data_IF_352976214973
#
_entry.id   IF_352976214973
#
_cell.length_a   1.000
_cell.length_b   1.000
_cell.length_c   1.000
_cell.angle_alpha   90.00
_cell.angle_beta   90.00
_cell.angle_gamma   90.00
#
_symmetry.space_group_name_H-M   'P 1'
#
loop_
_entity.id
_entity.type
_entity.pdbx_description
1 polymer ?
#
# COMPACT_ATOMS: atom_id res chain seq x y z
N UNK A 1 51.95 -59.16 15.33
CA UNK A 1 52.39 -57.59 15.56
C UNK A 1 51.56 -57.42 14.18
N UNK A 2 50.51 -56.46 14.43
CA UNK A 2 50.09 -55.32 14.11
C UNK A 2 49.60 -53.65 14.76
N UNK A 3 50.32 -52.68 14.27
CA UNK A 3 50.44 -51.51 15.14
C UNK A 3 49.37 -50.64 15.16
N UNK A 4 49.13 -50.07 16.47
CA UNK A 4 48.36 -49.14 16.50
C UNK A 4 48.31 -47.61 15.50
N UNK A 5 47.21 -47.51 14.72
CA UNK A 5 47.24 -46.22 14.12
C UNK A 5 47.17 -44.63 14.68
N UNK A 6 47.61 -44.66 15.14
CA UNK A 6 47.69 -43.20 16.07
C UNK A 6 46.70 -42.28 14.83
N UNK A 7 46.03 -41.60 15.15
CA UNK A 7 44.87 -40.82 14.51
C UNK A 7 45.17 -39.16 14.67
N UNK A 8 46.43 -38.75 15.19
CA UNK A 8 46.56 -37.76 15.33
C UNK A 8 48.02 -37.36 14.36
N UNK A 9 48.64 -38.32 13.94
CA UNK A 9 50.00 -38.25 13.19
C UNK A 9 49.60 -37.70 11.69
N UNK A 10 50.46 -36.40 11.07
CA UNK A 10 50.63 -35.52 10.37
C UNK A 10 50.34 -36.24 8.93
N UNK A 11 50.86 -37.30 8.75
CA UNK A 11 51.12 -38.59 7.54
C UNK A 11 49.22 -38.86 7.07
N UNK A 12 48.62 -38.98 8.59
CA UNK A 12 47.03 -39.59 8.45
C UNK A 12 46.54 -38.88 7.49
N UNK A 13 46.07 -37.39 8.27
CA UNK A 13 46.00 -35.94 7.81
C UNK A 13 46.36 -35.85 6.04
N UNK A 14 47.31 -36.11 5.91
CA UNK A 14 47.90 -35.87 4.44
C UNK A 14 47.25 -36.56 3.48
N UNK A 15 47.23 -38.04 4.00
CA UNK A 15 46.37 -39.25 2.91
C UNK A 15 44.98 -39.49 2.88
N UNK A 16 44.47 -39.09 4.25
CA UNK A 16 42.69 -38.12 4.03
C UNK A 16 42.63 -36.82 3.05
N UNK A 17 43.58 -36.01 2.77
CA UNK A 17 43.17 -34.97 1.96
C UNK A 17 43.71 -35.15 0.56
N UNK A 18 44.18 -35.86 0.39
CA UNK A 18 44.98 -36.34 -1.01
C UNK A 18 43.53 -37.15 -1.25
N UNK A 19 43.32 -38.23 -0.55
CA UNK A 19 41.80 -39.09 -1.17
C UNK A 19 40.32 -38.10 -1.22
N UNK A 20 40.29 -37.36 -0.70
CA UNK A 20 39.37 -36.28 -1.11
C UNK A 20 39.46 -35.45 -2.05
N UNK A 21 41.17 -35.30 -2.77
CA UNK A 21 41.08 -34.62 -4.29
C UNK A 21 41.06 -35.18 -5.36
N UNK A 22 41.18 -36.55 -4.98
CA UNK A 22 41.46 -37.64 -5.79
C UNK A 22 39.63 -37.91 -6.37
N UNK A 23 38.30 -37.60 -4.76
CA UNK A 23 37.51 -38.22 -5.75
C UNK A 23 36.38 -36.88 -6.10
N UNK A 24 37.48 -35.95 -6.31
CA UNK A 24 36.71 -34.55 -7.31
C UNK A 24 37.37 -34.59 -8.85
N UNK A 25 38.33 -35.45 -9.01
CA UNK A 25 39.26 -35.30 -10.44
C UNK A 25 38.77 -36.43 -11.14
N UNK A 26 37.93 -37.17 -10.42
CA UNK A 26 37.60 -38.85 -11.89
C UNK A 26 36.28 -38.19 -12.36
N UNK A 27 36.35 -38.35 -13.81
CA UNK A 27 35.40 -37.99 -14.76
C UNK A 27 34.61 -38.93 -15.26
N UNK A 28 33.23 -38.95 -15.01
CA UNK A 28 32.23 -40.38 -15.29
C UNK A 28 31.85 -40.00 -16.58
N UNK A 29 32.25 -41.62 -17.57
CA UNK A 29 32.43 -41.93 -18.69
C UNK A 29 30.70 -42.34 -18.34
N UNK A 30 30.20 -42.54 -20.00
CA UNK A 30 28.71 -42.81 -19.58
C UNK A 30 28.38 -43.77 -20.78
N UNK A 31 27.29 -44.13 -21.19
CA UNK A 31 26.18 -45.46 -21.99
C UNK A 31 24.99 -46.19 -21.71
N UNK A 32 24.05 -46.17 -21.87
CA UNK A 32 23.21 -45.44 -22.62
C UNK A 32 21.79 -45.92 -22.80
N UNK A 33 20.77 -45.14 -23.10
CA UNK A 33 20.32 -43.99 -23.97
C UNK A 33 19.23 -43.30 -24.18
N UNK A 34 18.49 -42.40 -24.81
CA UNK A 34 18.86 -41.63 -25.65
C UNK A 34 17.98 -40.40 -25.85
N UNK A 35 18.48 -39.49 -27.03
CA UNK A 35 18.28 -38.05 -27.07
C UNK A 35 18.15 -37.51 -28.47
N UNK A 36 17.17 -36.48 -28.46
CA UNK A 36 17.50 -35.30 -29.69
C UNK A 36 18.04 -34.28 -29.51
N UNK A 37 19.01 -33.79 -30.04
CA UNK A 37 18.65 -31.65 -30.88
C UNK A 37 18.19 -30.95 -29.42
N UNK A 38 18.99 -29.79 -29.15
CA UNK A 38 20.18 -28.97 -29.42
C UNK A 38 20.72 -28.04 -29.17
N UNK A 39 21.63 -27.54 -29.53
CA UNK A 39 22.58 -26.11 -28.59
C UNK A 39 22.25 -24.66 -28.60
N UNK A 40 22.56 -23.61 -28.01
CA UNK A 40 23.91 -23.44 -27.88
C UNK A 40 24.02 -22.47 -26.64
N UNK A 41 25.76 -22.65 -26.06
CA UNK A 41 26.13 -21.70 -25.62
C UNK A 41 25.72 -20.26 -24.59
N UNK A 42 26.51 -20.30 -23.39
CA UNK A 42 27.02 -19.02 -23.00
C UNK A 42 28.77 -18.46 -22.23
N UNK A 43 29.46 -17.99 -22.20
CA UNK A 43 30.57 -17.90 -21.81
C UNK A 43 30.86 -16.87 -20.18
N UNK A 44 32.09 -17.69 -19.90
CA UNK A 44 32.71 -16.77 -18.60
C UNK A 44 33.62 -15.22 -18.66
N UNK A 45 33.58 -14.73 -17.19
CA UNK A 45 34.42 -13.68 -17.22
C UNK A 45 35.94 -13.92 -16.09
N UNK A 46 37.03 -13.40 -16.44
CA UNK A 46 38.33 -13.47 -15.60
C UNK A 46 38.78 -12.36 -15.11
N UNK A 47 39.84 -12.20 -13.88
CA UNK A 47 40.02 -10.96 -13.20
C UNK A 47 41.41 -10.63 -13.56
N UNK A 48 41.87 -9.71 -13.03
CA UNK A 48 43.00 -8.96 -12.27
C UNK A 48 42.44 -7.24 -11.93
N UNK A 49 43.49 -6.34 -10.74
CA UNK A 49 44.94 -6.75 -9.62
C UNK A 49 44.35 -5.41 -8.41
N UNK A 50 45.73 -5.01 -8.20
CA UNK A 50 45.84 -4.06 -7.10
C UNK A 50 47.16 -3.35 -7.39
N UNK A 51 47.60 -2.28 -6.49
CA UNK A 51 47.57 -1.03 -6.39
C UNK A 51 48.92 -0.09 -5.94
N UNK A 52 47.71 1.51 -6.21
CA UNK A 52 49.12 2.81 -5.31
C UNK A 52 48.64 3.46 -4.85
N UNK A 53 49.19 4.29 -4.05
CA UNK A 53 49.14 5.18 -2.70
C UNK A 53 48.55 6.73 -2.66
N UNK A 54 48.00 7.51 -2.18
CA UNK A 54 48.13 9.38 -1.84
C UNK A 54 49.45 9.29 -0.99
N UNK A 55 49.07 11.36 -0.97
CA UNK A 55 49.14 12.03 0.14
C UNK A 55 48.38 12.94 0.59
N UNK A 56 48.19 13.90 1.32
CA UNK A 56 47.02 14.38 2.14
C UNK A 56 47.72 15.34 2.36
N UNK A 57 46.15 16.81 2.92
CA UNK A 57 46.53 18.07 3.43
C UNK A 57 45.13 18.66 3.57
N UNK A 58 44.43 18.97 4.79
CA UNK A 58 44.68 19.80 5.98
C UNK A 58 44.08 21.40 6.11
N UNK A 59 43.83 22.29 6.18
CA UNK A 59 42.72 21.90 7.70
C UNK A 59 41.59 23.26 8.04
N UNK A 60 40.87 23.10 8.72
CA UNK A 60 40.21 24.60 9.16
C UNK A 60 39.67 25.66 8.78
N UNK A 61 38.69 26.21 9.11
CA UNK A 61 37.76 26.39 10.52
C UNK A 61 36.58 27.28 10.76
N UNK A 62 35.96 27.83 11.77
CA UNK A 62 34.75 28.81 12.36
C UNK A 62 33.82 28.87 11.55
N UNK A 63 33.11 29.48 12.34
CA UNK A 63 31.93 29.80 12.37
C UNK A 63 31.29 31.54 12.40
N UNK A 64 29.94 31.55 11.77
CA UNK A 64 29.38 32.89 11.80
C UNK A 64 27.70 32.67 11.61
N UNK A 65 27.06 33.46 12.93
CA UNK A 65 25.65 33.79 12.76
C UNK A 65 25.58 35.14 12.04
N UNK A 66 24.67 35.46 11.11
CA UNK A 66 23.62 36.55 11.28
C UNK A 66 22.40 36.37 10.71
N UNK A 67 21.77 37.87 11.17
CA UNK A 67 20.24 37.63 11.09
C UNK A 67 19.80 38.27 9.51
N UNK A 68 18.82 38.20 9.19
CA UNK A 68 18.01 39.15 8.26
C UNK A 68 16.88 39.94 8.57
N UNK A 69 16.90 40.81 9.03
CA UNK A 69 16.01 41.75 10.00
C UNK A 69 14.50 42.51 8.92
N UNK A 70 13.68 42.74 9.27
CA UNK A 70 12.68 43.59 8.93
C UNK A 70 12.71 44.87 8.22
N UNK A 71 12.05 44.96 7.27
CA UNK A 71 12.28 46.29 6.82
C UNK A 71 10.25 46.35 6.43
N UNK A 72 9.46 47.57 6.94
CA UNK A 72 8.49 48.06 6.93
C UNK A 72 8.35 49.02 6.08
N UNK A 73 7.92 49.43 4.86
CA UNK A 73 7.10 50.67 4.52
C UNK A 73 5.87 50.80 3.96
N UNK A 74 4.61 51.05 4.94
CA UNK A 74 3.74 52.34 4.63
C UNK A 74 3.63 52.97 3.06
N UNK A 75 2.87 53.68 2.24
CA UNK A 75 1.36 53.46 2.31
C UNK A 75 1.34 54.66 1.26
N UNK A 76 -0.03 54.74 0.93
CA UNK A 76 -1.03 55.76 0.19
C UNK A 76 -2.40 55.27 0.02
N UNK A 77 -3.32 56.28 0.74
CA UNK A 77 -4.87 56.05 0.36
C UNK A 77 -5.37 56.52 -1.35
N UNK A 78 -6.86 56.08 -1.33
CA UNK A 78 -7.33 57.08 -1.78
C UNK A 78 -8.52 55.96 -1.45
N UNK A 79 -10.08 57.19 -1.40
CA UNK A 79 -11.06 56.37 -0.69
C UNK A 79 -12.08 56.52 -1.35
N UNK A 80 -13.37 55.55 -1.10
CA UNK A 80 -14.33 55.60 -1.00
C UNK A 80 -15.80 55.02 0.14
N UNK A 81 -16.26 56.13 0.77
CA UNK A 81 -17.37 55.62 1.95
C UNK A 81 -18.70 55.00 1.23
N UNK A 82 -19.11 53.70 2.25
CA UNK A 82 -20.70 54.21 1.89
C UNK A 82 -21.24 52.96 2.76
N UNK A 83 -22.27 53.23 3.93
CA UNK A 83 -22.75 53.09 5.11
C UNK A 83 -23.84 52.31 5.20
N UNK A 84 -24.20 51.51 5.92
CA UNK A 84 -25.42 50.49 6.03
C UNK A 84 -26.62 51.09 6.31
N UNK A 85 -27.70 50.59 6.04
CA UNK A 85 -28.98 50.67 5.94
C UNK A 85 -29.54 49.96 7.07
N UNK A 86 -30.75 49.94 8.22
CA UNK A 86 -31.01 49.26 9.29
C UNK A 86 -32.57 48.81 8.29
N UNK A 87 -32.33 47.36 8.93
CA UNK A 87 -33.77 46.50 8.88
C UNK A 87 -35.00 46.91 8.41
N UNK A 88 -35.30 45.54 7.56
CA UNK A 88 -36.80 45.50 7.71
C UNK A 88 -36.90 43.82 7.70
N UNK A 89 -37.95 43.40 8.72
CA UNK A 89 -38.37 41.56 9.03
C UNK A 89 -38.80 40.98 7.75
N UNK A 90 -38.51 39.48 7.37
CA UNK A 90 -39.47 39.08 6.53
C UNK A 90 -39.44 37.85 7.16
N UNK A 91 -40.35 36.74 7.49
CA UNK A 91 -40.41 35.64 8.11
C UNK A 91 -39.72 34.72 7.60
N UNK A 92 -38.57 34.11 8.30
CA UNK A 92 -38.04 32.65 8.06
C UNK A 92 -38.98 31.44 8.00
N UNK A 93 -39.85 31.08 6.62
CA UNK A 93 -40.30 29.44 6.53
C UNK A 93 -39.20 28.74 6.30
N UNK A 94 -39.43 27.50 7.27
CA UNK A 94 -38.16 27.00 8.21
C UNK A 94 -38.04 26.03 6.39
N UNK A 95 -37.49 25.92 5.42
CA UNK A 95 -37.34 24.55 4.36
C UNK A 95 -36.09 23.66 5.37
N UNK A 96 -36.89 22.93 5.25
CA UNK A 96 -35.44 21.32 6.19
C UNK A 96 -34.36 21.29 5.60
N UNK A 97 -33.32 22.14 6.18
CA UNK A 97 -32.20 22.53 6.07
C UNK A 97 -31.43 20.56 6.43
N UNK A 98 -31.62 18.92 5.70
CA UNK A 98 -31.05 18.09 6.16
C UNK A 98 -30.10 18.18 6.59
N UNK A 99 -29.88 18.31 7.97
CA UNK A 99 -28.59 18.16 9.21
C UNK A 99 -27.57 16.83 8.66
N UNK A 100 -26.66 17.42 8.09
CA UNK A 100 -25.40 16.44 7.82
C UNK A 100 -24.72 16.42 8.65
N UNK A 101 -24.80 15.24 9.30
CA UNK A 101 -24.15 14.62 10.74
C UNK A 101 -22.99 14.34 10.64
N UNK A 102 -22.10 15.37 10.04
CA UNK A 102 -20.50 14.82 10.34
C UNK A 102 -19.53 15.67 11.02
N UNK A 103 -19.91 15.63 11.87
CA UNK A 103 -18.54 16.56 12.77
C UNK A 103 -18.52 15.07 13.86
N UNK A 104 -18.05 14.11 13.44
CA UNK A 104 -17.20 12.92 13.83
C UNK A 104 -16.65 13.47 15.22
N UNK A 105 -16.66 13.34 16.44
CA UNK A 105 -15.81 13.64 17.63
C UNK A 105 -14.40 12.75 17.45
N UNK A 106 -13.21 13.63 17.12
CA UNK A 106 -11.71 13.26 17.22
C UNK A 106 -11.06 14.11 18.45
N UNK A 107 -10.44 13.18 19.00
CA UNK A 107 -9.25 13.50 19.88
C UNK A 107 -8.17 13.79 19.37
N UNK A 108 -7.41 14.99 19.67
CA UNK A 108 -5.98 15.07 19.81
C UNK A 108 -5.04 13.93 19.81
N UNK A 109 -5.26 13.18 20.68
CA UNK A 109 -4.44 12.31 21.05
C UNK A 109 -5.31 10.71 21.57
N UNK A 110 -4.72 9.50 20.89
CA UNK A 110 -5.17 8.59 21.24
C UNK A 110 -5.66 8.04 22.58
N UNK A 111 -6.78 7.60 23.18
CA UNK A 111 -6.94 7.23 24.20
C UNK A 111 -6.52 6.21 24.76
N UNK A 112 -5.56 5.67 25.85
CA UNK A 112 -5.35 4.05 26.24
C UNK A 112 -6.14 4.04 27.66
N UNK A 113 -6.16 2.48 27.87
CA UNK A 113 -6.65 2.37 28.50
C UNK A 113 -5.64 2.01 29.55
N UNK A 114 -6.31 2.73 31.15
CA UNK A 114 -5.43 1.83 32.23
C UNK A 114 -5.04 1.07 32.39
N UNK A 115 -5.62 -0.19 32.19
CA UNK A 115 -5.47 -1.84 31.92
C UNK A 115 -4.26 -1.78 30.80
N UNK A 116 -3.93 -0.83 30.07
CA UNK A 116 -2.70 -1.06 28.77
C UNK A 116 -1.50 -0.64 29.28
N UNK A 117 -1.38 -0.02 30.59
CA UNK A 117 -0.51 0.27 31.17
C UNK A 117 1.08 -0.64 31.22
N UNK A 118 2.30 -0.67 30.74
CA UNK A 118 3.30 -1.52 30.44
C UNK A 118 3.24 -2.20 29.25
N UNK A 119 2.00 -2.01 28.44
CA UNK A 119 2.10 -2.82 27.50
C UNK A 119 3.20 -2.17 26.49
N UNK A 120 3.85 -3.46 25.27
CA UNK A 120 5.04 -3.07 24.94
C UNK A 120 5.20 -2.38 23.74
N UNK A 121 3.76 -1.89 23.09
CA UNK A 121 3.48 -1.24 21.72
C UNK A 121 3.15 0.08 21.98
N UNK A 122 3.16 0.78 23.28
CA UNK A 122 2.91 1.87 23.54
C UNK A 122 4.70 2.36 23.43
N UNK A 123 5.81 1.42 23.43
CA UNK A 123 6.86 1.57 23.48
C UNK A 123 7.55 1.63 21.96
N UNK A 124 6.65 1.41 20.78
CA UNK A 124 6.96 1.06 19.65
C UNK A 124 7.58 2.56 18.95
N UNK A 125 8.51 2.92 18.18
CA UNK A 125 9.18 4.15 17.55
C UNK A 125 7.32 4.88 17.01
N UNK A 126 6.59 4.01 16.41
CA UNK A 126 5.58 4.88 15.64
C UNK A 126 4.66 5.59 16.79
N UNK A 127 4.23 4.78 17.95
CA UNK A 127 3.44 5.04 19.24
C UNK A 127 4.44 6.13 20.32
N UNK A 128 5.39 6.40 19.97
CA UNK A 128 6.38 7.26 20.44
C UNK A 128 6.07 8.81 19.93
N UNK A 129 5.82 8.64 18.84
CA UNK A 129 5.60 10.12 17.55
C UNK A 129 4.12 10.27 17.83
N UNK A 130 3.19 9.73 18.27
CA UNK A 130 1.61 9.46 18.20
C UNK A 130 1.46 10.04 19.42
N UNK A 131 0.80 11.25 19.66
CA UNK A 131 0.02 12.04 20.83
C UNK A 131 -0.61 10.34 21.68
N UNK A 132 -0.62 10.51 22.34
CA UNK A 132 -1.43 9.51 23.60
C UNK A 132 -1.56 9.52 24.89
N UNK A 133 -2.89 9.60 25.74
CA UNK A 133 -3.03 9.70 27.02
C UNK A 133 -3.72 8.90 27.74
N UNK A 134 -3.29 8.33 28.70
CA UNK A 134 -4.57 7.23 29.66
C UNK A 134 -6.00 7.79 30.05
N UNK A 135 -6.76 6.82 29.66
CA UNK A 135 -8.28 7.63 29.77
C UNK A 135 -8.77 5.93 30.82
N UNK A 136 -9.57 6.22 31.94
CA UNK A 136 -10.18 5.02 32.55
C UNK A 136 -11.60 4.87 32.37
N UNK A 137 -12.44 6.14 31.86
CA UNK A 137 -13.18 5.81 31.00
C UNK A 137 -13.68 5.00 29.88
N UNK A 138 -12.72 4.79 29.30
CA UNK A 138 -12.94 3.88 28.23
C UNK A 138 -13.03 2.93 28.24
N UNK A 139 -13.82 1.88 27.41
CA UNK A 139 -14.15 0.75 27.34
C UNK A 139 -13.52 -0.23 26.47
N UNK A 140 -12.93 0.40 24.98
CA UNK A 140 -12.00 -0.03 24.53
C UNK A 140 -10.40 -0.36 25.25
N UNK A 141 -9.82 -1.44 24.77
CA UNK A 141 -8.20 -1.08 24.97
C UNK A 141 -7.28 0.37 24.68
N UNK A 142 -8.08 0.94 23.28
CA UNK A 142 -7.14 1.93 22.92
C UNK A 142 -8.43 2.35 21.82
N UNK A 143 -8.49 3.90 22.04
CA UNK A 143 -10.14 4.63 21.64
C UNK A 143 -9.18 5.97 20.80
N UNK A 144 -9.54 5.92 19.62
CA UNK A 144 -9.28 6.81 18.25
C UNK A 144 -10.12 7.78 18.32
N UNK A 145 -11.59 7.60 17.64
CA UNK A 145 -12.34 8.47 17.86
C UNK A 145 -13.71 7.39 18.15
N UNK A 146 -14.95 8.34 17.66
CA UNK A 146 -16.32 7.64 17.68
C UNK A 146 -16.38 6.64 17.28
N UNK A 147 -16.05 6.57 15.51
CA UNK A 147 -15.95 5.75 14.89
C UNK A 147 -15.08 4.65 14.21
N UNK A 148 -13.92 4.26 15.82
CA UNK A 148 -13.28 3.38 15.38
C UNK A 148 -12.83 3.22 17.17
N UNK A 149 -12.84 1.83 17.11
CA UNK A 149 -12.48 1.14 18.91
C UNK A 149 -11.49 0.09 18.48
N UNK A 150 -10.72 0.18 19.40
CA UNK A 150 -9.54 -1.14 18.96
C UNK A 150 -9.48 -2.01 20.33
N UNK A 151 -9.26 -2.82 20.67
CA UNK A 151 -9.32 -4.42 21.31
C UNK A 151 -7.88 -4.73 21.23
N UNK A 152 -7.15 -4.79 22.09
CA UNK A 152 -5.73 -5.75 22.01
C UNK A 152 -6.09 -7.08 23.08
N UNK A 153 -5.24 -7.66 21.99
CA UNK A 153 -5.18 -9.26 22.42
C UNK A 153 -3.78 -9.87 22.08
N UNK A 154 -2.44 -10.42 23.31
CA UNK A 154 -1.75 -11.33 23.01
C UNK A 154 -2.07 -12.76 22.61
N UNK A 155 -1.66 -13.92 21.91
CA UNK A 155 -2.18 -14.90 21.28
C UNK A 155 -1.74 -15.94 22.66
N UNK A 156 -0.82 -15.64 23.33
CA UNK A 156 -0.14 -15.96 24.18
C UNK A 156 -0.89 -15.90 25.52
N UNK A 157 -1.54 -14.70 25.34
CA UNK A 157 -2.94 -14.31 26.66
C UNK A 157 -4.07 -15.32 26.60
N UNK A 158 -4.26 -15.25 24.82
CA UNK A 158 -5.67 -15.95 24.47
C UNK A 158 -5.67 -17.43 24.99
N UNK A 159 -4.42 -18.16 24.87
CA UNK A 159 -4.39 -19.53 25.10
C UNK A 159 -4.27 -19.67 26.57
N UNK A 160 -3.85 -18.71 27.41
CA UNK A 160 -4.32 -18.53 29.12
C UNK A 160 -5.88 -18.30 29.46
N UNK A 161 -6.26 -17.34 29.01
CA UNK A 161 -7.58 -17.00 29.26
C UNK A 161 -8.65 -16.85 27.80
N UNK A 162 -8.93 -17.81 27.16
CA UNK A 162 -10.03 -17.67 26.26
C UNK A 162 -11.25 -17.04 26.45
N UNK A 163 -11.51 -16.92 27.66
CA UNK A 163 -12.78 -16.39 28.43
C UNK A 163 -12.86 -14.91 28.08
N UNK A 164 -11.52 -14.21 28.07
CA UNK A 164 -11.00 -12.72 28.38
C UNK A 164 -11.73 -12.07 27.45
N UNK A 165 -11.15 -12.52 25.57
CA UNK A 165 -11.86 -12.16 24.80
C UNK A 165 -13.62 -11.82 24.80
N UNK A 166 -14.07 -12.36 25.29
CA UNK A 166 -16.21 -12.55 25.20
C UNK A 166 -16.03 -11.69 26.09
N UNK A 167 -15.55 -11.64 27.31
CA UNK A 167 -15.81 -10.68 28.19
C UNK A 167 -15.41 -8.73 28.19
N UNK A 168 -14.36 -9.10 26.97
CA UNK A 168 -14.31 -7.53 26.53
C UNK A 168 -15.29 -7.15 25.32
N UNK A 169 -15.70 -8.11 24.45
CA UNK A 169 -16.53 -7.99 23.59
C UNK A 169 -17.88 -7.39 23.84
N UNK A 170 -18.12 -8.00 25.30
CA UNK A 170 -19.42 -8.49 25.81
C UNK A 170 -20.31 -7.07 26.60
N UNK A 171 -18.41 -6.29 27.10
CA UNK A 171 -18.95 -5.07 27.77
C UNK A 171 -18.60 -3.72 26.72
N UNK A 172 -18.31 -4.02 25.43
CA UNK A 172 -18.36 -3.28 24.23
C UNK A 172 -19.76 -3.02 23.47
N UNK A 173 -20.26 -4.42 23.87
CA UNK A 173 -21.88 -4.52 23.75
C UNK A 173 -23.03 -4.17 24.26
N UNK A 174 -22.58 -3.12 25.00
CA UNK A 174 -23.12 -2.29 26.18
C UNK A 174 -23.56 -0.73 25.55
N UNK A 175 -22.38 -0.36 24.74
CA UNK A 175 -23.07 0.90 24.24
C UNK A 175 -21.51 1.48 23.29
N UNK A 176 -21.34 2.25 22.67
CA UNK A 176 -20.30 2.82 22.41
C UNK A 176 -20.10 4.17 23.87
N UNK A 177 -18.38 3.92 23.67
CA UNK A 177 -17.67 5.05 24.84
C UNK A 177 -18.83 5.78 24.76
N UNK A 178 -18.34 6.19 26.32
CA UNK A 178 -19.24 7.71 26.90
C UNK A 178 -21.01 7.42 26.40
N UNK A 179 -21.80 7.31 27.38
CA UNK A 179 -23.10 7.87 27.63
C UNK A 179 -24.00 6.48 26.96
N UNK A 180 -25.06 6.52 28.08
CA UNK A 180 -26.16 5.24 27.87
C UNK A 180 -27.10 4.61 26.70
N UNK A 181 -27.27 5.68 25.73
CA UNK A 181 -28.09 5.64 24.47
C UNK A 181 -27.62 4.70 23.56
N UNK A 182 -27.95 3.82 23.63
CA UNK A 182 -28.21 2.58 21.80
C UNK A 182 -28.99 3.23 21.22
N UNK A 183 -28.67 4.30 20.38
CA UNK A 183 -29.58 5.00 19.42
C UNK A 183 -29.29 3.53 18.17
N UNK A 184 -30.27 3.41 17.64
CA UNK A 184 -30.89 2.18 16.64
C UNK A 184 -29.86 2.66 15.28
N UNK A 185 -28.77 2.26 15.31
CA UNK A 185 -27.43 2.32 14.36
C UNK A 185 -25.92 2.39 14.98
N UNK A 186 -25.94 1.68 15.54
CA UNK A 186 -24.02 1.94 15.57
C UNK A 186 -22.94 1.33 14.77
N UNK A 187 -23.11 2.42 13.82
CA UNK A 187 -21.61 2.57 12.56
C UNK A 187 -20.24 2.55 13.12
N UNK A 188 -19.91 1.88 14.76
CA UNK A 188 -18.75 1.73 15.31
C UNK A 188 -17.67 0.86 14.65
N UNK A 189 -16.91 0.88 13.95
CA UNK A 189 -15.45 0.07 13.24
C UNK A 189 -15.09 -0.70 14.63
N UNK A 190 -15.38 -1.64 15.07
CA UNK A 190 -14.73 -2.31 16.25
C UNK A 190 -13.45 -2.91 15.48
N UNK A 191 -12.09 -3.30 15.66
CA UNK A 191 -11.21 -3.70 15.85
C UNK A 191 -10.81 -4.71 16.69
N UNK A 192 -10.38 -5.78 16.41
CA UNK A 192 -9.51 -6.68 16.93
C UNK A 192 -8.13 -6.84 17.19
N UNK A 193 -7.32 -6.43 17.37
CA UNK A 193 -5.94 -5.98 16.83
C UNK A 193 -4.65 -7.14 17.85
N UNK A 194 -4.97 -8.21 17.20
CA UNK A 194 -4.15 -9.50 17.87
C UNK A 194 -2.51 -9.40 17.44
N UNK A 195 -1.58 -9.77 18.73
CA UNK A 195 -0.28 -10.33 18.37
C UNK A 195 -0.14 -11.61 18.55
N UNK A 196 0.67 -11.73 17.64
CA UNK A 196 1.40 -13.07 17.68
C UNK A 196 2.66 -13.61 18.13
N UNK A 197 2.25 -13.87 19.25
CA UNK A 197 3.54 -13.95 20.39
C UNK A 197 3.67 -15.66 20.85
N UNK A 198 3.00 -16.66 19.83
CA UNK A 198 3.09 -18.03 19.82
C UNK A 198 3.68 -19.16 18.70
N UNK A 199 4.40 -19.63 18.79
CA UNK A 199 4.76 -20.48 17.84
C UNK A 199 3.64 -21.59 16.33
N UNK A 200 2.75 -21.75 17.47
CA UNK A 200 1.23 -22.36 16.66
C UNK A 200 0.26 -21.45 16.70
N UNK A 201 0.28 -20.10 16.22
CA UNK A 201 -1.17 -19.31 16.23
C UNK A 201 -2.45 -19.87 15.17
N UNK A 202 -2.50 -20.85 14.14
CA UNK A 202 -3.33 -20.77 13.15
C UNK A 202 -4.79 -21.22 13.88
N UNK A 203 -4.80 -21.91 15.08
CA UNK A 203 -6.03 -22.51 15.65
C UNK A 203 -6.29 -21.09 16.12
N UNK A 204 -5.43 -20.97 16.99
CA UNK A 204 -6.29 -19.35 17.81
C UNK A 204 -6.55 -18.47 16.72
N UNK A 205 -6.27 -18.00 15.80
CA UNK A 205 -6.77 -16.88 14.73
C UNK A 205 -8.14 -17.61 14.02
N UNK A 206 -8.20 -18.78 14.19
CA UNK A 206 -9.39 -19.46 13.39
C UNK A 206 -10.41 -19.50 14.14
N UNK A 207 -10.22 -19.68 15.61
CA UNK A 207 -11.27 -19.57 17.16
C UNK A 207 -11.93 -18.03 16.71
N UNK A 208 -10.74 -17.18 17.08
CA UNK A 208 -11.01 -15.64 17.20
C UNK A 208 -11.80 -15.07 15.82
N UNK A 209 -11.04 -15.59 14.93
CA UNK A 209 -11.90 -14.57 13.49
C UNK A 209 -13.43 -15.41 13.51
N UNK A 210 -13.97 -16.46 13.99
CA UNK A 210 -14.95 -17.02 13.92
C UNK A 210 -15.97 -16.18 14.89
N UNK A 211 -15.64 -15.96 16.14
CA UNK A 211 -15.92 -14.78 17.16
C UNK A 211 -16.31 -13.42 16.64
N UNK A 212 -15.14 -12.82 15.97
CA UNK A 212 -15.20 -11.79 15.42
C UNK A 212 -16.24 -11.41 14.29
N UNK A 213 -16.29 -12.46 13.49
CA UNK A 213 -17.56 -12.53 12.32
C UNK A 213 -19.01 -12.71 12.94
N UNK A 214 -19.22 -13.57 14.16
CA UNK A 214 -20.27 -13.86 14.53
C UNK A 214 -20.92 -11.75 16.03
N UNK A 215 -19.79 -10.96 16.44
CA UNK A 215 -19.70 -10.21 16.87
C UNK A 215 -19.60 -9.01 15.92
N UNK A 216 -19.52 -8.92 14.84
CA UNK A 216 -19.27 -7.39 13.83
C UNK A 216 -17.73 -6.62 14.53
N UNK A 217 -16.92 -7.61 14.44
CA UNK A 217 -15.17 -6.86 14.85
C UNK A 217 -14.56 -7.15 13.34
N UNK A 218 -13.92 -6.50 12.71
CA UNK A 218 -12.79 -6.52 12.31
C UNK A 218 -11.21 -7.01 12.93
N UNK A 219 -10.96 -8.22 12.63
CA UNK A 219 -9.75 -8.62 12.82
C UNK A 219 -8.27 -8.32 12.15
N UNK A 220 -7.50 -7.55 12.92
CA UNK A 220 -6.29 -7.40 12.68
C UNK A 220 -5.44 -8.09 12.97
N UNK A 221 -4.09 -8.76 12.41
CA UNK A 221 -3.28 -9.91 12.84
C UNK A 221 -1.99 -9.06 12.86
N UNK A 222 -1.03 -8.74 13.63
CA UNK A 222 0.31 -8.04 13.91
C UNK A 222 1.00 -9.59 14.22
N UNK A 223 2.53 -9.53 13.62
CA UNK A 223 3.83 -10.41 14.02
C UNK A 223 4.34 -9.93 14.86
N UNK A 224 4.39 -8.69 15.51
CA UNK A 224 4.94 -8.07 16.56
C UNK A 224 4.54 -6.75 17.38
N UNK A 225 4.73 -6.71 18.14
CA UNK A 225 4.54 -5.63 19.49
C UNK A 225 4.67 -4.22 18.43
N UNK A 226 5.53 -4.05 18.18
CA UNK A 226 5.70 -2.41 17.29
C UNK A 226 4.91 -2.53 16.02
N UNK A 227 4.63 -3.61 14.95
CA UNK A 227 3.74 -3.60 13.75
C UNK A 227 2.38 -3.26 14.72
N UNK A 228 1.86 -4.02 15.92
CA UNK A 228 0.50 -3.53 16.58
C UNK A 228 0.26 -1.57 16.73
N UNK A 229 1.35 -1.21 17.21
CA UNK A 229 1.82 -0.11 17.79
C UNK A 229 1.98 0.80 16.58
N UNK A 230 2.53 0.19 14.94
CA UNK A 230 2.01 0.61 13.72
C UNK A 230 0.99 1.18 13.51
N UNK A 231 0.01 -0.24 13.22
CA UNK A 231 -0.90 0.11 12.85
C UNK A 231 -1.88 1.04 13.70
N UNK A 232 -2.00 1.19 15.58
CA UNK A 232 -2.93 1.90 16.29
C UNK A 232 -2.69 3.46 15.48
N UNK A 233 -1.13 3.72 15.20
CA UNK A 233 -0.20 4.97 14.75
C UNK A 233 -1.03 5.64 13.39
N UNK A 234 -0.99 4.51 12.56
CA UNK A 234 -2.01 4.00 11.06
C UNK A 234 -3.41 4.42 11.27
N UNK A 235 -3.63 4.00 11.62
CA UNK A 235 -5.46 4.57 12.48
C UNK A 235 -5.57 5.94 13.01
N UNK A 236 -4.55 6.17 13.61
CA UNK A 236 -4.96 7.89 13.92
C UNK A 236 -4.72 8.66 12.92
N UNK A 237 -3.90 8.50 12.21
CA UNK A 237 -3.26 9.28 11.18
C UNK A 237 -4.26 9.22 9.91
N UNK A 238 -5.50 7.91 9.45
CA UNK A 238 -6.17 7.99 8.63
C UNK A 238 -7.87 8.10 9.51
N UNK A 239 -7.75 8.31 10.56
CA UNK A 239 -8.88 7.61 11.42
C UNK A 239 -10.12 9.00 10.44
N UNK A 240 -9.90 10.08 9.36
CA UNK A 240 -10.60 10.54 8.70
C UNK A 240 -11.14 10.18 7.44
N UNK A 241 -10.92 9.02 6.78
CA UNK A 241 -10.46 8.63 5.65
C UNK A 241 -12.02 8.08 5.40
N UNK A 242 -12.63 7.62 6.27
CA UNK A 242 -14.22 6.93 6.28
C UNK A 242 -14.88 8.22 5.59
N UNK A 243 -15.18 9.61 6.12
CA UNK A 243 -15.61 10.91 5.33
C UNK A 243 -14.93 11.51 4.15
N UNK A 244 -13.82 10.49 3.83
CA UNK A 244 -13.46 10.84 2.71
C UNK A 244 -13.29 9.68 1.27
N UNK A 245 -13.45 8.28 1.96
CA UNK A 245 -13.93 7.33 1.01
C UNK A 245 -14.41 7.76 -0.39
N UNK A 246 -15.92 8.53 -0.67
CA UNK A 246 -16.33 8.85 -1.72
C UNK A 246 -14.84 9.76 -2.70
N UNK A 247 -14.47 10.66 -2.60
CA UNK A 247 -13.58 11.14 -2.84
C UNK A 247 -11.94 9.74 -3.41
N UNK A 248 -11.59 8.63 -2.69
CA UNK A 248 -10.98 7.79 -2.77
C UNK A 248 -11.12 6.82 -4.21
N UNK A 249 -12.60 6.55 -3.53
CA UNK A 249 -12.92 5.42 -4.58
C UNK A 249 -12.92 5.83 -5.72
N UNK A 250 -13.56 7.15 -6.03
CA UNK A 250 -13.21 7.59 -7.16
C UNK A 250 -11.95 7.41 -8.13
N UNK A 251 -11.83 6.13 -8.20
CA UNK A 251 -10.31 6.00 -9.22
C UNK A 251 -10.10 7.18 -9.90
N UNK A 252 -8.82 7.45 -9.95
CA UNK A 252 -8.32 8.74 -10.64
C UNK A 252 -8.45 8.84 -11.85
N UNK A 253 -9.63 10.23 -12.03
CA UNK A 253 -9.58 10.42 -13.58
C UNK A 253 -8.61 11.08 -13.66
N UNK A 254 -7.70 9.99 -15.06
CA UNK A 254 -6.82 10.34 -15.47
C UNK A 254 -7.01 11.95 -16.23
N UNK A 255 -6.28 13.06 -15.71
CA UNK A 255 -7.08 14.83 -16.18
C UNK A 255 -6.24 14.85 -17.91
N UNK A 256 -5.48 14.43 -17.92
CA UNK A 256 -4.49 14.22 -19.44
C UNK A 256 -5.63 13.63 -20.48
N UNK A 257 -5.64 14.43 -21.59
CA UNK A 257 -6.27 13.66 -22.58
C UNK A 257 -5.38 12.54 -23.64
N UNK A 258 -4.35 12.81 -23.30
CA UNK A 258 -3.13 11.89 -24.09
C UNK A 258 -3.07 10.43 -23.44
N UNK A 259 -3.54 10.44 -21.74
CA UNK A 259 -2.97 9.71 -21.26
C UNK A 259 -4.69 8.48 -20.98
N UNK A 260 -5.33 9.37 -21.11
CA UNK A 260 -6.50 8.75 -21.98
C UNK A 260 -6.75 7.57 -22.91
N UNK A 261 -6.50 8.51 -24.26
CA UNK A 261 -6.35 7.91 -25.57
C UNK A 261 -5.21 6.96 -25.57
N UNK A 262 -4.15 7.16 -25.07
CA UNK A 262 -3.25 5.72 -24.84
C UNK A 262 -3.70 4.10 -23.74
N UNK A 263 -4.00 4.69 -23.23
CA UNK A 263 -5.21 4.10 -22.02
C UNK A 263 -6.28 3.07 -23.10
N UNK A 264 -6.73 4.27 -23.46
CA UNK A 264 -8.31 3.12 -24.51
C UNK A 264 -7.57 2.52 -25.68
N UNK A 265 -6.45 2.97 -26.39
CA UNK A 265 -5.95 2.41 -27.74
C UNK A 265 -4.76 1.28 -27.46
N UNK A 266 -4.48 1.12 -26.15
CA UNK A 266 -3.41 -0.06 -25.59
C UNK A 266 -4.45 -0.72 -25.50
N UNK A 267 -5.84 -0.92 -25.04
CA UNK A 267 -6.60 -2.36 -25.03
C UNK A 267 -6.85 -3.02 -25.97
N UNK A 268 -6.67 -3.00 -27.44
CA UNK A 268 -6.21 -3.05 -28.93
C UNK A 268 -5.72 -3.94 -28.56
N UNK A 269 -5.75 -5.20 -28.89
CA UNK A 269 -4.41 -6.56 -28.78
C UNK A 269 -3.28 -5.93 -29.65
N UNK A 270 -1.93 -6.48 -28.99
CA UNK A 270 -0.57 -6.08 -30.20
C UNK A 270 -0.15 -4.33 -30.07
N UNK A 271 -1.47 -2.95 -29.77
CA UNK A 271 -0.87 -1.87 -29.76
C UNK A 271 -0.39 -1.64 -28.52
N UNK A 272 1.10 -0.92 -28.83
CA UNK A 272 1.58 -0.41 -27.66
C UNK A 272 1.39 1.34 -27.49
N UNK A 273 2.04 1.30 -26.64
CA UNK A 273 2.26 3.38 -26.44
C UNK A 273 2.84 4.42 -27.21
N UNK A 274 4.30 3.57 -27.78
CA UNK A 274 4.60 3.64 -28.76
C UNK A 274 3.83 4.30 -30.30
N UNK A 275 3.20 3.34 -30.38
CA UNK A 275 2.16 2.85 -31.42
C UNK A 275 1.02 4.47 -31.42
N UNK A 276 0.54 4.23 -30.42
CA UNK A 276 -0.59 5.43 -29.94
C UNK A 276 0.53 6.72 -29.98
N UNK A 277 1.39 7.37 -29.70
CA UNK A 277 2.59 7.73 -29.62
C UNK A 277 2.21 8.43 -31.25
N UNK A 278 2.77 7.45 -31.86
CA UNK A 278 2.96 7.55 -33.86
C UNK A 278 1.45 8.23 -34.47
N UNK A 279 0.08 7.31 -33.98
CA UNK A 279 -1.10 7.70 -34.26
C UNK A 279 -1.17 9.04 -33.77
N UNK A 280 -0.65 9.36 -32.60
CA UNK A 280 -1.49 10.24 -32.59
C UNK A 280 -0.20 11.82 -33.20
N UNK A 281 0.75 11.59 -33.00
CA UNK A 281 1.76 12.27 -34.39
C UNK A 281 0.97 12.86 -35.67
N UNK A 282 0.95 11.54 -36.37
CA UNK A 282 0.11 11.56 -37.50
C UNK A 282 -0.92 12.17 -37.68
N UNK A 283 -2.26 11.36 -37.09
CA UNK A 283 -3.56 11.58 -37.25
C UNK A 283 -4.61 12.77 -36.50
N UNK A 284 -3.36 13.20 -35.58
CA UNK A 284 -3.83 14.12 -34.30
C UNK A 284 -5.08 14.49 -33.71
N UNK A 285 -6.00 13.67 -33.87
CA UNK A 285 -7.21 13.24 -33.61
C UNK A 285 -7.84 12.01 -33.22
N UNK A 286 -8.74 11.48 -32.32
CA UNK A 286 -9.43 10.00 -32.07
C UNK A 286 -10.16 9.86 -33.35
N UNK A 287 -10.91 10.95 -33.79
CA UNK A 287 -11.91 10.67 -34.93
C UNK A 287 -10.93 10.41 -36.00
N UNK A 288 -9.90 10.91 -36.16
CA UNK A 288 -9.25 10.60 -37.51
C UNK A 288 -8.34 9.52 -37.42
N UNK A 289 -7.80 8.95 -36.45
CA UNK A 289 -7.39 7.38 -36.17
C UNK A 289 -8.25 6.69 -36.86
N UNK A 290 -9.51 6.70 -35.99
CA UNK A 290 -10.69 5.76 -36.17
C UNK A 290 -11.40 5.97 -37.65
N UNK A 291 -11.23 6.75 -38.55
CA UNK A 291 -11.70 7.10 -40.29
C UNK A 291 -10.91 6.21 -40.74
N UNK A 292 -9.32 6.80 -40.83
CA UNK A 292 -8.12 5.95 -41.55
C UNK A 292 -7.86 4.85 -41.02
N UNK A 293 -8.56 3.75 -39.60
CA UNK A 293 -8.36 2.90 -39.43
C UNK A 293 -9.54 1.88 -40.27
N UNK A 294 -10.61 2.85 -40.69
CA UNK A 294 -11.81 1.75 -41.05
C UNK A 294 -11.57 1.94 -42.45
N UNK A 295 -10.56 2.70 -43.24
CA UNK A 295 -10.21 3.05 -44.89
C UNK A 295 -9.05 1.89 -44.70
N UNK A 296 -8.88 1.13 -45.92
CA UNK A 296 -8.25 0.07 -46.28
C UNK A 296 -6.92 0.40 -46.30
N UNK A 297 -6.58 1.56 -46.27
CA UNK A 297 -5.09 1.71 -46.19
C UNK A 297 -4.40 3.09 -45.73
N UNK A 298 -5.46 3.90 -44.89
CA UNK A 298 -5.42 5.06 -44.56
C UNK A 298 -4.21 5.43 -42.98
N UNK A 299 -3.73 4.22 -42.24
CA UNK A 299 -2.84 3.73 -41.36
C UNK A 299 -1.35 3.37 -41.85
N UNK A 300 -1.59 2.61 -43.08
CA UNK A 300 -0.41 2.03 -43.66
C UNK A 300 1.13 2.96 -43.61
N UNK A 301 1.22 4.34 -44.06
CA UNK A 301 2.56 5.07 -44.18
C UNK A 301 2.53 5.66 -42.22
N UNK A 302 2.25 4.76 -41.36
CA UNK A 302 2.78 5.32 -40.40
C UNK A 302 4.04 4.65 -39.66
N UNK A 303 5.45 4.73 -39.06
CA UNK A 303 6.08 4.03 -38.67
C UNK A 303 5.87 3.15 -37.74
N UNK A 304 6.57 2.15 -37.65
CA UNK A 304 6.21 0.50 -36.85
C UNK A 304 4.68 0.29 -35.93
N UNK A 305 3.66 0.48 -37.76
CA UNK A 305 2.69 0.27 -37.33
C UNK A 305 2.53 -0.88 -38.66
N UNK A 306 2.86 -2.39 -38.26
CA UNK A 306 2.46 -3.23 -39.07
C UNK A 306 1.41 -4.25 -39.22
N UNK A 307 0.92 -4.68 -40.54
CA UNK A 307 -0.11 -5.28 -40.94
C UNK A 307 -1.22 -6.19 -39.77
N UNK A 308 -0.64 -6.71 -38.96
CA UNK A 308 -1.19 -7.36 -37.34
C UNK A 308 -1.75 -5.96 -36.70
N UNK A 309 -1.42 -4.96 -36.79
CA UNK A 309 -1.95 -4.36 -35.35
C UNK A 309 -2.88 -3.19 -36.64
N UNK A 310 -2.66 -3.42 -37.68
CA UNK A 310 -3.47 -2.36 -38.54
C UNK A 310 -5.02 -3.35 -38.80
N UNK A 311 -4.78 -4.66 -38.94
CA UNK A 311 -5.77 -5.25 -38.98
C UNK A 311 -6.29 -5.44 -37.26
N UNK A 312 -6.05 -5.61 -36.56
CA UNK A 312 -5.94 -5.44 -34.84
C UNK A 312 -7.08 -4.06 -34.69
N UNK A 313 -6.62 -2.95 -35.08
CA UNK A 313 -7.04 -1.63 -35.04
C UNK A 313 -8.46 -1.28 -35.79
N UNK A 314 -8.45 -2.01 -37.03
CA UNK A 314 -9.61 -2.07 -38.16
C UNK A 314 -10.69 -2.98 -37.04
N UNK A 315 -10.03 -4.30 -37.17
CA UNK A 315 -11.74 -5.22 -36.30
C UNK A 315 -12.04 -4.12 -35.26
N UNK A 316 -11.44 -3.78 -33.98
CA UNK A 316 -11.88 -3.19 -33.12
C UNK A 316 -12.84 -1.76 -33.78
N UNK A 317 -12.59 -1.24 -34.55
CA UNK A 317 -13.27 0.41 -35.10
C UNK A 317 -14.82 -0.20 -35.91
N UNK A 318 -14.17 -1.49 -36.99
CA UNK A 318 -15.12 -1.81 -38.25
C UNK A 318 -15.90 -3.14 -37.45
N UNK A 319 -15.53 -3.89 -37.20
CA UNK A 319 -16.50 -5.32 -36.21
C UNK A 319 -17.90 -4.67 -36.01
N UNK A 320 -19.02 -5.05 -35.95
CA UNK A 320 -20.05 -5.15 -35.93
C UNK A 320 -20.03 -5.75 -34.37
N UNK A 321 -21.04 -4.68 -33.44
CA UNK A 321 -20.83 -5.21 -32.15
C UNK A 321 -21.99 -6.10 -31.68
N UNK A 322 -22.86 -6.36 -32.72
CA UNK A 322 -23.30 -7.56 -32.25
C UNK A 322 -23.47 -8.21 -33.68
N UNK A 323 -22.51 -9.60 -33.87
CA UNK A 323 -22.32 -10.50 -34.72
C UNK A 323 -23.73 -11.29 -35.46
N UNK A 324 -25.15 -11.11 -34.90
CA UNK A 324 -26.09 -12.21 -35.38
C UNK A 324 -27.54 -10.57 -35.95
N UNK A 325 -27.18 -9.01 -35.85
CA UNK A 325 -27.75 -8.83 -36.26
C UNK A 325 -27.13 -8.01 -38.00
N UNK A 326 -28.06 -8.41 -39.07
CA UNK A 326 -27.71 -7.59 -40.74
C UNK A 326 -27.55 -5.90 -39.87
N UNK A 327 -26.53 -5.03 -40.28
CA UNK A 327 -25.70 -3.67 -40.52
C UNK A 327 -26.25 -3.41 -42.35
N UNK A 328 -27.70 -2.87 -42.26
CA UNK A 328 -27.40 -2.01 -43.70
C UNK A 328 -26.58 -1.32 -43.55
N UNK A 329 -25.12 -1.09 -44.42
CA UNK A 329 -24.08 0.07 -45.08
C UNK A 329 -24.86 1.10 -45.68
N UNK A 330 -24.81 1.98 -44.69
CA UNK A 330 -24.88 3.51 -45.06
C UNK A 330 -23.87 3.96 -45.65
N UNK A 331 -24.45 4.03 -47.38
CA UNK A 331 -23.37 4.81 -48.10
C UNK A 331 -22.76 6.17 -47.66
#
# INVERSE_FOLDING_TARGET
>A
MPDEIDQSSFASILEGVRKMRESYNSPKSSEQSGRTSEKPQQQQPQPAAQPVAAPAQAAQAAAATTNVQETSRSTLDTAAQVQPPKNRNRQNRPTGSRRVRDTVQTYTSVQVAHSQKGNPLLESPSMKLTPWAYNTQILSDYYINATLQVLFLSLKYHKLRPEYVWRRIEKMKGGSSIVEERQEGDEVLRVLLVVVDVDSPQDAIRSLSSICIRHDLSIVVAWSFEEAGNYIAYFKSNEMVRSKVDSSIQGLKKEDYNSTIVSSLTTVRAVNKTDVANLLANCKSFKSIVSMATENDGLSHIQGLGERKLLNLRAAFAEPFIFNKDYEAEN
#
